data_IF_266388123592
#
_entry.id   IF_266388123592
#
_cell.length_a   1.000
_cell.length_b   1.000
_cell.length_c   1.000
_cell.angle_alpha   90.00
_cell.angle_beta   90.00
_cell.angle_gamma   90.00
#
_symmetry.space_group_name_H-M   'P 1'
#
loop_
_entity.id
_entity.type
_entity.pdbx_description
1 polymer ?
#
# COMPACT_ATOMS: atom_id res chain seq x y z
N UNK A 1 -27.33 -61.14 -2.85
CA UNK A 1 -28.35 -60.01 -2.97
C UNK A 1 -28.10 -59.06 -2.22
N UNK A 2 -26.51 -58.36 -3.09
CA UNK A 2 -25.82 -57.41 -2.22
C UNK A 2 -25.72 -56.28 -2.66
N UNK A 3 -25.60 -56.48 -4.43
CA UNK A 3 -24.90 -55.35 -5.44
C UNK A 3 -26.66 -55.01 -5.47
N UNK A 4 -27.96 -55.36 -5.71
CA UNK A 4 -29.01 -54.76 -5.52
C UNK A 4 -29.00 -53.63 -4.19
N UNK A 5 -28.67 -53.84 -3.20
CA UNK A 5 -29.36 -52.98 -2.18
C UNK A 5 -27.91 -52.10 -2.17
N UNK A 6 -26.73 -51.99 -2.85
CA UNK A 6 -25.69 -51.01 -2.88
C UNK A 6 -25.96 -50.45 -3.87
N UNK A 7 -26.81 -50.82 -5.12
CA UNK A 7 -26.75 -49.88 -6.43
C UNK A 7 -28.25 -48.92 -5.72
N UNK A 8 -29.34 -49.88 -4.95
CA UNK A 8 -30.18 -49.04 -4.59
C UNK A 8 -29.65 -47.51 -3.68
N UNK A 9 -28.82 -48.17 -2.73
CA UNK A 9 -28.41 -46.96 -2.10
C UNK A 9 -27.47 -45.80 -2.41
N UNK A 10 -26.59 -46.26 -3.54
CA UNK A 10 -25.78 -45.46 -4.70
C UNK A 10 -26.65 -44.25 -5.51
N UNK A 11 -27.48 -44.96 -5.96
CA UNK A 11 -28.79 -44.20 -6.61
C UNK A 11 -29.53 -43.08 -5.90
N UNK A 12 -30.05 -44.04 -4.63
CA UNK A 12 -30.93 -42.56 -3.54
C UNK A 12 -29.40 -41.51 -3.22
N UNK A 13 -28.78 -41.46 -3.22
CA UNK A 13 -27.51 -40.88 -2.90
C UNK A 13 -27.20 -39.85 -4.03
N UNK A 14 -27.70 -40.12 -5.10
CA UNK A 14 -27.35 -39.30 -6.74
C UNK A 14 -27.44 -38.00 -6.93
N UNK A 15 -29.29 -38.16 -6.46
CA UNK A 15 -29.94 -36.76 -6.19
C UNK A 15 -29.30 -35.75 -5.51
N UNK A 16 -28.85 -36.25 -4.09
CA UNK A 16 -27.74 -35.37 -3.14
C UNK A 16 -26.45 -34.62 -3.86
N UNK A 17 -25.64 -35.75 -4.67
CA UNK A 17 -24.77 -35.34 -5.27
C UNK A 17 -25.01 -34.78 -6.28
N UNK A 18 -26.12 -34.36 -7.35
CA UNK A 18 -26.26 -33.62 -8.30
C UNK A 18 -26.69 -32.01 -7.77
N UNK A 19 -27.34 -32.01 -6.74
CA UNK A 19 -28.07 -31.17 -5.91
C UNK A 19 -26.96 -30.15 -5.80
N UNK A 20 -25.47 -30.72 -4.63
CA UNK A 20 -24.36 -30.39 -4.17
C UNK A 20 -23.56 -30.04 -5.46
N UNK A 21 -23.47 -30.59 -6.67
CA UNK A 21 -22.73 -30.15 -7.74
C UNK A 21 -22.99 -28.78 -8.37
N UNK A 22 -24.35 -28.92 -8.25
CA UNK A 22 -25.39 -27.70 -9.24
C UNK A 22 -25.26 -26.38 -8.38
N UNK A 23 -24.78 -26.12 -6.91
CA UNK A 23 -24.77 -25.54 -6.06
C UNK A 23 -23.53 -25.19 -5.78
N UNK A 24 -22.61 -26.01 -6.31
CA UNK A 24 -21.46 -25.45 -6.22
C UNK A 24 -20.97 -24.80 -7.42
N UNK A 25 -21.76 -24.95 -8.59
CA UNK A 25 -21.36 -24.81 -10.01
C UNK A 25 -21.69 -23.60 -9.87
N UNK A 26 -23.13 -23.02 -9.45
CA UNK A 26 -23.92 -22.55 -9.10
C UNK A 26 -22.78 -20.81 -8.53
N UNK A 27 -22.64 -21.33 -7.03
CA UNK A 27 -21.31 -20.73 -6.43
C UNK A 27 -20.13 -20.50 -7.19
N UNK A 28 -20.07 -20.72 -7.92
CA UNK A 28 -18.55 -20.51 -8.71
C UNK A 28 -19.14 -19.76 -10.00
N UNK A 29 -20.12 -19.65 -10.25
CA UNK A 29 -20.61 -18.68 -11.76
C UNK A 29 -20.91 -17.64 -11.05
N UNK A 30 -21.45 -17.93 -10.36
CA UNK A 30 -21.81 -16.24 -9.56
C UNK A 30 -20.72 -15.74 -8.95
N UNK A 31 -19.42 -15.85 -8.35
CA UNK A 31 -18.12 -15.16 -7.90
C UNK A 31 -17.10 -15.08 -9.42
N UNK A 32 -17.65 -15.87 -9.97
CA UNK A 32 -17.24 -15.63 -11.68
C UNK A 32 -17.78 -13.92 -11.67
N UNK A 33 -18.87 -14.12 -11.48
CA UNK A 33 -19.77 -13.04 -12.66
C UNK A 33 -19.47 -11.65 -11.61
N UNK A 34 -19.34 -11.70 -9.88
CA UNK A 34 -18.79 -10.75 -9.60
C UNK A 34 -17.14 -10.13 -10.06
N UNK A 35 -16.10 -10.95 -9.67
CA UNK A 35 -15.27 -11.15 -9.72
C UNK A 35 -14.89 -10.32 -11.83
N UNK A 36 -15.97 -10.31 -12.14
CA UNK A 36 -16.24 -9.49 -13.88
C UNK A 36 -16.66 -8.34 -13.53
N UNK A 37 -17.40 -8.30 -12.70
CA UNK A 37 -18.19 -6.97 -12.59
C UNK A 37 -17.03 -5.81 -11.92
N UNK A 38 -15.99 -6.75 -11.07
CA UNK A 38 -15.50 -5.97 -9.97
C UNK A 38 -13.92 -5.48 -11.26
N UNK A 39 -13.57 -6.00 -12.16
CA UNK A 39 -12.72 -6.24 -13.10
C UNK A 39 -13.23 -4.88 -14.00
N UNK A 40 -14.14 -4.77 -14.53
CA UNK A 40 -14.87 -4.05 -15.51
C UNK A 40 -15.04 -2.51 -14.91
N UNK A 41 -15.72 -2.53 -13.24
CA UNK A 41 -15.37 -0.96 -12.74
C UNK A 41 -14.13 -0.86 -12.35
N UNK A 42 -13.09 -1.26 -11.69
CA UNK A 42 -11.79 -1.37 -11.83
C UNK A 42 -11.24 -0.18 -13.18
N UNK A 43 -11.50 -1.06 -14.28
CA UNK A 43 -11.07 -0.46 -15.36
C UNK A 43 -11.46 0.85 -15.37
N UNK A 44 -12.82 0.79 -15.60
CA UNK A 44 -13.91 2.19 -15.92
C UNK A 44 -12.83 3.57 -15.05
N UNK A 45 -12.87 3.25 -13.85
CA UNK A 45 -12.32 3.89 -12.71
C UNK A 45 -10.48 4.68 -13.26
N UNK A 46 -9.95 3.58 -13.64
CA UNK A 46 -8.87 3.73 -14.42
C UNK A 46 -8.61 4.45 -15.10
N UNK A 47 -9.27 4.49 -16.26
CA UNK A 47 -9.88 4.64 -17.74
C UNK A 47 -10.07 6.45 -17.11
N UNK A 48 -11.35 6.50 -15.68
CA UNK A 48 -11.66 7.83 -15.74
C UNK A 48 -10.51 8.88 -15.26
N UNK A 49 -9.86 8.03 -14.44
CA UNK A 49 -8.85 8.84 -13.71
C UNK A 49 -7.64 10.17 -14.33
N UNK A 50 -7.95 10.83 -13.86
CA UNK A 50 -7.09 12.28 -14.32
C UNK A 50 -6.19 12.55 -13.13
N UNK A 51 -4.62 12.16 -13.83
CA UNK A 51 -3.66 12.94 -12.67
C UNK A 51 -4.10 14.22 -12.06
N UNK A 52 -3.70 14.55 -10.75
CA UNK A 52 -3.99 15.91 -10.06
C UNK A 52 -2.77 16.07 -9.09
N UNK A 53 -2.40 17.46 -8.96
CA UNK A 53 -1.22 18.05 -8.51
C UNK A 53 -1.87 18.99 -7.64
N UNK A 54 -0.94 19.13 -6.30
CA UNK A 54 -1.43 20.06 -4.85
C UNK A 54 -0.10 20.69 -4.98
N UNK A 55 0.21 22.07 -4.61
CA UNK A 55 1.53 22.27 -3.81
C UNK A 55 1.28 22.92 -2.50
N UNK A 56 2.27 23.17 -1.66
CA UNK A 56 2.31 22.78 -0.48
C UNK A 56 2.05 24.28 0.26
N UNK A 57 1.77 24.80 1.92
CA UNK A 57 2.26 24.08 2.57
C UNK A 57 0.69 22.83 2.46
N UNK A 58 1.33 21.48 3.19
CA UNK A 58 0.77 20.55 3.54
C UNK A 58 0.40 20.48 4.96
N UNK A 59 -0.24 21.27 5.79
CA UNK A 59 -0.20 21.75 7.00
C UNK A 59 -1.51 21.22 7.81
N UNK A 60 -2.69 20.86 7.10
CA UNK A 60 -3.84 20.93 7.19
C UNK A 60 -4.09 18.97 7.83
N UNK A 61 -5.28 18.82 8.15
CA UNK A 61 -5.63 17.01 8.53
C UNK A 61 -5.95 16.79 8.05
N UNK A 62 -5.55 15.84 7.16
CA UNK A 62 -6.00 14.77 6.26
C UNK A 62 -6.44 13.59 6.92
N UNK A 63 -7.45 13.34 5.75
CA UNK A 63 -8.32 11.30 6.12
C UNK A 63 -6.72 10.47 6.10
N UNK A 64 -7.33 9.65 6.79
CA UNK A 64 -6.19 8.47 7.20
C UNK A 64 -6.15 7.69 6.37
N UNK A 65 -7.15 7.64 4.98
CA UNK A 65 -6.55 6.64 3.72
C UNK A 65 -6.04 7.46 2.88
N UNK A 66 -5.37 8.48 3.32
CA UNK A 66 -4.88 9.55 1.70
C UNK A 66 -3.52 9.40 1.63
N UNK A 67 -3.01 9.63 0.56
CA UNK A 67 -1.84 9.39 0.66
C UNK A 67 -0.90 10.28 1.49
N UNK A 68 -1.63 11.75 1.47
CA UNK A 68 -1.25 13.03 2.08
C UNK A 68 -0.98 12.63 3.97
N UNK A 69 -2.17 12.00 4.52
CA UNK A 69 -2.02 11.72 5.00
C UNK A 69 -0.82 10.96 5.72
N UNK A 70 -0.03 9.76 4.98
CA UNK A 70 0.53 8.63 5.05
C UNK A 70 2.41 9.15 4.69
N UNK A 71 2.31 9.84 3.87
CA UNK A 71 3.55 10.75 3.88
C UNK A 71 4.21 11.79 5.13
N UNK A 72 3.09 12.04 5.59
CA UNK A 72 2.96 12.95 6.71
C UNK A 72 3.22 12.33 7.89
N UNK A 73 2.53 11.21 8.49
CA UNK A 73 2.86 10.42 9.30
C UNK A 73 3.92 9.59 9.25
N UNK A 74 4.86 9.00 8.36
CA UNK A 74 5.81 8.76 7.62
C UNK A 74 7.04 9.57 8.45
N UNK A 75 6.59 10.82 7.63
CA UNK A 75 7.96 11.75 8.08
C UNK A 75 8.38 12.07 9.19
N UNK A 76 6.91 12.58 9.95
CA UNK A 76 6.95 13.10 11.65
C UNK A 76 7.20 11.54 12.47
N UNK A 77 6.82 10.48 11.73
CA UNK A 77 7.64 8.89 12.85
C UNK A 77 9.25 9.32 12.46
N UNK A 78 9.67 9.31 11.22
CA UNK A 78 11.37 9.79 11.30
C UNK A 78 11.88 10.82 12.02
N UNK A 79 11.08 12.31 12.05
CA UNK A 79 11.47 13.25 12.93
C UNK A 79 11.28 12.58 14.81
N UNK A 80 10.13 12.46 14.78
CA UNK A 80 9.63 11.94 16.25
C UNK A 80 11.23 10.59 16.51
N UNK A 81 11.98 9.87 15.56
CA UNK A 81 11.71 8.88 16.50
C UNK A 81 11.38 7.59 16.16
N UNK A 82 9.88 7.96 16.08
CA UNK A 82 8.42 6.43 15.82
C UNK A 82 8.43 5.61 15.29
N UNK A 83 9.55 4.78 15.45
CA UNK A 83 10.10 3.98 14.20
C UNK A 83 8.77 3.15 13.84
N UNK A 84 7.54 2.99 15.10
CA UNK A 84 6.41 2.26 14.59
C UNK A 84 5.48 3.04 13.47
N UNK A 85 5.34 4.58 13.58
CA UNK A 85 4.72 4.94 12.82
C UNK A 85 5.39 4.93 11.74
N UNK A 86 6.65 4.94 11.09
CA UNK A 86 7.10 4.65 10.56
C UNK A 86 6.49 3.46 9.17
N UNK A 87 7.07 2.46 9.99
CA UNK A 87 6.84 1.34 9.73
C UNK A 87 5.14 0.54 9.27
N UNK A 88 4.35 1.28 9.88
CA UNK A 88 3.05 1.27 9.85
C UNK A 88 2.66 1.74 7.94
N UNK A 89 3.35 3.18 7.55
CA UNK A 89 3.33 3.54 6.31
C UNK A 89 4.87 3.17 5.69
N UNK A 90 5.60 1.86 5.55
CA UNK A 90 6.63 1.77 4.88
C UNK A 90 5.94 0.13 4.09
N UNK A 91 6.79 0.84 2.78
CA UNK A 91 6.61 -0.25 2.20
C UNK A 91 7.21 -2.05 2.47
N UNK A 92 6.37 -2.71 2.76
CA UNK A 92 6.54 -3.98 3.01
C UNK A 92 5.88 -5.34 2.18
N UNK A 93 7.14 -5.67 1.06
CA UNK A 93 6.97 -6.65 -0.17
C UNK A 93 7.23 -7.81 0.61
N UNK A 94 8.24 -8.03 1.49
CA UNK A 94 8.38 -9.33 2.56
C UNK A 94 7.19 -9.77 3.54
N UNK A 95 6.36 -9.03 3.26
CA UNK A 95 5.20 -9.23 4.46
C UNK A 95 5.57 -9.46 5.75
N UNK A 96 6.61 -8.59 6.60
CA UNK A 96 7.31 -9.03 7.84
C UNK A 96 6.54 -8.61 8.54
N UNK A 97 6.68 -9.03 9.90
CA UNK A 97 5.65 -8.80 11.04
C UNK A 97 5.83 -6.87 11.28
N UNK A 98 5.19 -6.19 11.66
CA UNK A 98 5.22 -4.83 11.66
C UNK A 98 6.29 -4.19 12.83
N UNK A 99 6.32 -5.62 14.39
CA UNK A 99 7.48 -5.28 15.06
C UNK A 99 8.41 -5.83 14.54
N UNK A 100 9.20 -6.39 13.07
CA UNK A 100 10.46 -6.42 12.68
C UNK A 100 10.29 -5.29 11.95
N UNK A 101 9.12 -4.31 11.28
CA UNK A 101 9.99 -3.44 10.24
C UNK A 101 9.62 -2.05 11.17
N UNK A 102 9.35 -2.29 12.36
CA UNK A 102 10.09 -1.39 13.35
C UNK A 102 11.41 -1.53 13.42
N UNK A 103 11.73 -2.66 13.78
CA UNK A 103 13.50 -2.66 13.69
C UNK A 103 14.30 -2.42 12.35
N UNK A 104 13.89 -2.37 11.45
CA UNK A 104 14.29 -2.27 10.10
C UNK A 104 14.34 -0.64 10.11
N UNK A 105 13.42 0.14 10.13
CA UNK A 105 12.83 1.44 9.56
C UNK A 105 14.02 1.94 11.12
N UNK A 106 14.60 1.61 12.09
CA UNK A 106 15.58 1.79 13.38
C UNK A 106 16.68 1.62 12.90
N UNK A 107 17.14 0.99 12.40
CA UNK A 107 18.53 0.10 11.69
C UNK A 107 18.72 1.35 10.02
N UNK A 108 17.58 1.29 9.57
CA UNK A 108 17.77 2.52 8.17
C UNK A 108 18.34 4.05 8.83
N UNK A 109 17.67 4.01 9.74
CA UNK A 109 17.66 5.82 10.60
C UNK A 109 18.67 5.45 11.64
N UNK A 110 19.65 4.64 11.54
CA UNK A 110 20.42 4.47 13.19
C UNK A 110 21.29 5.60 12.73
N UNK A 111 21.71 6.13 11.58
CA UNK A 111 22.94 6.83 11.25
C UNK A 111 22.46 8.43 10.88
N UNK A 112 20.70 8.70 10.82
CA UNK A 112 20.42 9.85 10.12
C UNK A 112 19.17 10.27 10.95
N UNK A 113 19.33 11.21 11.80
CA UNK A 113 18.26 12.22 12.04
C UNK A 113 17.33 12.96 11.69
N UNK A 114 15.80 13.17 10.64
CA UNK A 114 15.70 14.20 10.64
C UNK A 114 15.24 15.13 11.84
N UNK A 115 15.81 16.07 11.10
CA UNK A 115 15.23 17.66 12.12
C UNK A 115 14.27 18.10 11.69
N UNK A 116 13.65 18.47 10.18
CA UNK A 116 13.24 19.14 9.89
C UNK A 116 12.71 19.17 8.39
N UNK A 117 11.09 18.91 7.81
CA UNK A 117 11.09 18.51 6.55
C UNK A 117 9.84 19.42 6.26
N UNK A 118 9.76 19.51 5.24
CA UNK A 118 8.74 20.68 4.17
C UNK A 118 8.42 19.59 2.88
N UNK A 119 6.98 19.30 3.21
CA UNK A 119 6.38 18.40 1.74
C UNK A 119 6.13 19.81 0.62
N UNK A 120 6.10 20.12 -0.04
CA UNK A 120 5.74 21.08 -0.77
C UNK A 120 5.00 20.97 -2.72
N UNK A 121 4.79 19.59 -2.98
CA UNK A 121 3.89 18.87 -3.97
C UNK A 121 3.58 17.32 -3.72
N UNK A 122 2.21 17.44 -4.05
CA UNK A 122 1.85 16.06 -4.25
C UNK A 122 1.31 15.88 -5.35
N UNK A 123 1.48 15.16 -6.25
CA UNK A 123 1.45 14.60 -7.15
C UNK A 123 0.46 12.86 -7.45
N UNK A 124 -0.61 12.96 -7.28
CA UNK A 124 -1.63 11.61 -7.85
C UNK A 124 -1.37 10.73 -9.12
N UNK A 125 -0.13 10.36 -9.55
CA UNK A 125 0.51 10.19 -10.89
C UNK A 125 -0.42 9.27 -11.32
N UNK A 126 -1.18 8.58 -10.32
CA UNK A 126 -2.35 7.12 -11.23
C UNK A 126 -3.26 6.84 -9.85
N UNK A 127 -4.50 6.02 -10.10
CA UNK A 127 -4.92 5.65 -8.65
C UNK A 127 -4.42 4.78 -7.30
N UNK A 128 -3.36 4.94 -7.94
CA UNK A 128 -2.60 3.59 -7.27
C UNK A 128 -1.14 4.20 -6.50
N UNK A 129 -0.71 5.16 -7.28
CA UNK A 129 0.60 5.92 -6.83
C UNK A 129 0.94 7.55 -7.10
N UNK A 130 1.45 7.86 -5.89
CA UNK A 130 1.36 9.37 -5.29
C UNK A 130 3.18 9.27 -5.64
N UNK A 131 3.21 11.07 -6.65
CA UNK A 131 4.58 11.30 -6.26
C UNK A 131 4.63 12.75 -5.65
N UNK A 132 5.82 12.58 -4.35
CA UNK A 132 6.08 13.29 -3.07
C UNK A 132 7.12 14.18 -3.59
N UNK A 133 7.25 15.36 -3.51
CA UNK A 133 8.48 16.33 -3.35
C UNK A 133 8.58 17.09 -2.23
N UNK A 134 9.62 16.39 -1.91
CA UNK A 134 9.90 16.85 -0.09
C UNK A 134 11.55 17.73 -0.32
N UNK A 135 11.44 18.47 0.78
CA UNK A 135 12.39 19.15 1.21
C UNK A 135 12.71 19.09 2.61
N UNK A 136 14.26 18.44 3.34
CA UNK A 136 14.13 18.18 3.99
C UNK A 136 15.87 18.69 4.60
N UNK A 137 15.97 19.16 5.96
CA UNK A 137 17.38 19.10 6.76
C UNK A 137 17.27 17.81 7.72
N UNK A 138 18.11 17.43 8.06
CA UNK A 138 18.73 16.00 8.54
C UNK A 138 20.36 16.26 9.39
N UNK A 139 20.14 15.54 10.45
CA UNK A 139 21.94 15.06 11.16
C UNK A 139 22.45 13.66 10.75
N UNK A 140 23.52 13.87 9.96
CA UNK A 140 24.06 12.47 9.67
C UNK A 140 25.04 12.13 10.44
N UNK A 141 26.09 11.07 10.66
CA UNK A 141 26.93 11.03 11.46
C UNK A 141 27.80 12.44 11.55
N UNK A 142 28.12 13.01 10.50
CA UNK A 142 29.54 14.22 10.71
C UNK A 142 28.98 15.49 10.35
N UNK A 143 27.74 15.65 10.03
CA UNK A 143 27.48 16.91 9.39
C UNK A 143 25.82 17.35 9.38
N UNK A 144 25.05 18.56 9.77
CA UNK A 144 23.67 18.51 8.63
C UNK A 144 23.77 18.86 7.60
N UNK A 145 23.16 18.17 6.57
CA UNK A 145 22.69 18.13 5.26
C UNK A 145 21.42 18.34 5.11
N UNK A 146 21.31 19.23 4.32
CA UNK A 146 19.83 19.70 3.50
C UNK A 146 19.68 19.69 1.82
N UNK A 147 18.40 19.20 1.44
CA UNK A 147 18.54 19.22 0.06
C UNK A 147 16.91 18.66 -0.51
N UNK A 148 16.28 18.38 -1.77
CA UNK A 148 14.78 18.15 -1.81
C UNK A 148 15.07 16.80 -2.61
N UNK A 149 14.04 15.86 -2.54
CA UNK A 149 14.29 14.69 -2.75
C UNK A 149 12.61 14.33 -3.23
N UNK A 150 12.40 13.20 -4.56
CA UNK A 150 11.28 13.21 -4.85
C UNK A 150 10.99 11.68 -3.66
N UNK A 151 10.22 11.27 -3.18
CA UNK A 151 9.44 10.27 -2.57
C UNK A 151 8.16 9.43 -3.31
N UNK A 152 7.90 8.30 -3.07
CA UNK A 152 7.19 7.61 -3.77
C UNK A 152 6.12 6.60 -3.16
N UNK A 153 4.88 6.84 -2.98
CA UNK A 153 4.00 6.40 -2.28
C UNK A 153 3.41 5.92 -3.01
N UNK A 154 2.98 4.13 -2.75
CA UNK A 154 2.10 3.29 -3.38
C UNK A 154 0.93 2.82 -2.65
N UNK A 155 -0.04 2.31 -3.01
CA UNK A 155 -1.40 2.15 -2.09
C UNK A 155 -1.45 0.50 -2.65
N UNK A 156 -1.18 0.17 -1.17
CA UNK A 156 -1.40 -1.60 -1.19
C UNK A 156 -2.04 -2.33 -1.01
N UNK A 157 -3.48 -3.17 -0.86
CA UNK A 157 -4.33 -3.94 -0.08
C UNK A 157 -3.67 -4.87 1.19
N UNK A 158 -4.40 -5.49 1.51
CA UNK A 158 -3.68 -6.58 2.85
C UNK A 158 -2.77 -7.41 1.89
N UNK A 159 -2.98 -8.26 0.75
CA UNK A 159 -1.98 -9.28 0.19
C UNK A 159 -0.62 -8.44 -0.10
N UNK A 160 -0.66 -7.01 0.22
CA UNK A 160 0.62 -6.67 0.12
C UNK A 160 0.88 -6.22 -2.17
N UNK A 161 -0.37 -6.36 -2.35
CA UNK A 161 -0.44 -6.55 -3.73
C UNK A 161 -0.66 -4.60 -4.12
N UNK A 162 -0.20 -3.84 -5.31
CA UNK A 162 -0.47 -2.82 -5.97
C UNK A 162 -2.22 -3.13 -5.49
N UNK A 163 -2.96 -2.18 -4.84
CA UNK A 163 -4.51 -1.84 -4.40
C UNK A 163 -5.31 -1.54 -6.19
N UNK A 164 -5.82 -2.44 -6.37
CA UNK A 164 -7.04 -1.54 -7.38
C UNK A 164 -8.03 -1.04 -7.00
N UNK A 165 -8.57 -0.02 -7.13
CA UNK A 165 -9.39 1.17 -7.30
C UNK A 165 -10.81 0.38 -6.05
N UNK A 166 -11.50 -0.63 -6.33
CA UNK A 166 -12.27 -1.23 -5.77
C UNK A 166 -12.02 -2.53 -4.42
N UNK A 167 -10.85 -2.19 -4.11
CA UNK A 167 -9.77 -2.83 -3.30
C UNK A 167 -10.64 -2.39 -1.45
N UNK A 168 -10.88 -2.83 -0.53
CA UNK A 168 -11.54 -1.97 0.37
C UNK A 168 -9.67 -2.74 1.86
N UNK A 169 -9.78 -1.63 2.36
CA UNK A 169 -8.28 -1.57 3.38
C UNK A 169 -6.75 -1.31 3.09
N UNK A 170 -7.01 -0.58 2.33
CA UNK A 170 -5.87 -0.59 1.53
C UNK A 170 -5.09 0.45 2.31
N UNK A 171 -3.25 0.18 2.28
CA UNK A 171 -2.92 1.15 3.05
C UNK A 171 -2.20 2.08 1.79
N UNK A 172 -1.24 3.73 2.22
CA UNK A 172 -0.47 4.19 1.29
C UNK A 172 0.72 4.09 2.24
N UNK A 173 1.35 3.26 1.12
CA UNK A 173 3.16 2.86 2.03
C UNK A 173 4.35 3.83 1.01
N UNK A 174 5.05 4.45 1.82
CA UNK A 174 6.03 5.32 1.43
C UNK A 174 7.31 4.94 1.13
N UNK A 175 7.91 4.87 -0.08
CA UNK A 175 9.19 3.82 -0.46
C UNK A 175 10.46 4.58 0.61
N UNK A 176 11.10 3.98 1.43
CA UNK A 176 11.95 4.21 2.53
C UNK A 176 13.29 4.77 1.51
N UNK A 177 13.91 5.20 0.40
CA UNK A 177 15.13 5.36 -0.39
C UNK A 177 15.44 6.50 -0.17
N UNK A 178 14.08 7.74 0.55
CA UNK A 178 15.05 9.08 1.11
C UNK A 178 16.39 8.79 2.44
N UNK A 179 15.90 7.58 3.18
CA UNK A 179 17.05 7.86 4.66
C UNK A 179 18.56 7.57 3.38
N UNK A 180 18.69 6.49 2.18
CA UNK A 180 19.36 6.57 2.13
C UNK A 180 19.96 7.50 1.44
N UNK A 181 19.39 8.55 0.37
CA UNK A 181 19.32 9.64 -0.73
C UNK A 181 19.73 10.51 0.61
N UNK A 182 19.69 10.87 1.55
CA UNK A 182 19.80 11.65 2.68
C UNK A 182 21.39 11.30 3.08
N UNK A 183 21.75 9.85 3.42
CA UNK A 183 22.93 9.66 3.98
C UNK A 183 24.00 9.46 3.05
N UNK A 184 23.67 9.61 1.42
CA UNK A 184 24.64 9.72 0.93
C UNK A 184 24.62 10.85 -0.20
N UNK A 185 23.35 12.08 0.10
CA UNK A 185 23.59 13.44 -0.12
C UNK A 185 22.76 13.35 -2.31
N UNK A 186 22.33 12.42 -2.25
CA UNK A 186 21.62 12.23 -3.45
C UNK A 186 20.66 12.95 -3.47
N UNK A 187 20.68 13.89 -3.64
CA UNK A 187 19.27 15.10 -3.56
C UNK A 187 19.16 15.54 -5.24
N UNK A 188 18.15 15.39 -5.34
CA UNK A 188 17.40 16.04 -6.68
C UNK A 188 18.05 17.50 -7.04
N UNK A 189 18.49 17.75 -8.24
CA UNK A 189 19.24 19.18 -8.81
C UNK A 189 18.22 20.02 -8.58
N UNK A 190 18.47 21.00 -7.67
CA UNK A 190 17.43 22.38 -8.10
C UNK A 190 17.94 22.84 -9.18
N UNK A 191 16.64 22.92 -10.34
CA UNK A 191 15.92 23.67 -11.16
C UNK A 191 15.79 24.83 -10.57
#
# INVERSE_FOLDING_TARGET
MVALVDWAIDKSSEASRIKERIEKDNLSLSAALEQSRRIQNDKRIIEAFQPSESDGPFSETYNIDTAEYAVLQFLEGWKNRNFGLMAKHAINLTRKPFKKMAGEMRDMAEYVTLNEYEVFRIRHSTVARCDVRVRVQAKTLTKVVAGQFDLFLIRYNQDGNVAMPTDQDCIWAVQQNCIYNVMNEKFADTL
#
